data_IF_868844552564
#
_entry.id   IF_868844552564
#
_cell.length_a   1.000
_cell.length_b   1.000
_cell.length_c   1.000
_cell.angle_alpha   90.00
_cell.angle_beta   90.00
_cell.angle_gamma   90.00
#
_symmetry.space_group_name_H-M   'P 1'
#
loop_
_entity.id
_entity.type
_entity.pdbx_description
1 polymer ?
#
# COMPACT_ATOMS: atom_id res chain seq x y z
N UNK A 1 29.15 39.54 -56.95
CA UNK A 1 29.98 39.98 -56.93
C UNK A 1 30.83 39.44 -55.68
N UNK A 2 32.04 38.61 -55.49
CA UNK A 2 33.23 37.97 -55.01
C UNK A 2 32.97 37.46 -53.13
N UNK A 3 32.96 36.24 -53.35
CA UNK A 3 34.53 35.49 -53.50
C UNK A 3 35.08 35.23 -51.70
N UNK A 4 34.52 34.26 -51.27
CA UNK A 4 35.72 32.88 -50.71
C UNK A 4 36.64 33.65 -49.34
N UNK A 5 36.84 32.75 -48.86
CA UNK A 5 38.11 32.21 -48.19
C UNK A 5 37.55 31.02 -46.92
N UNK A 6 37.18 29.67 -47.02
CA UNK A 6 38.27 28.69 -46.52
C UNK A 6 39.46 29.14 -45.66
N UNK A 7 39.94 28.54 -44.65
CA UNK A 7 40.36 27.92 -43.72
C UNK A 7 40.27 26.76 -42.91
N UNK A 8 41.32 25.98 -43.39
CA UNK A 8 41.13 24.62 -42.40
C UNK A 8 41.88 24.53 -41.11
N UNK A 9 41.28 24.37 -40.04
CA UNK A 9 42.84 24.06 -38.99
C UNK A 9 42.63 22.64 -38.20
N UNK A 10 43.58 21.46 -38.81
CA UNK A 10 43.51 19.90 -37.98
C UNK A 10 43.93 19.95 -37.23
N UNK A 11 43.07 18.84 -36.46
CA UNK A 11 44.10 17.81 -35.53
C UNK A 11 44.87 18.28 -34.60
N UNK A 12 44.29 18.36 -33.47
CA UNK A 12 45.40 17.60 -32.21
C UNK A 12 44.71 16.18 -31.21
N UNK A 13 44.85 15.00 -31.53
CA UNK A 13 44.72 13.61 -30.98
C UNK A 13 45.74 14.02 -29.51
N UNK A 14 45.24 13.88 -28.51
CA UNK A 14 45.93 13.78 -27.17
C UNK A 14 45.47 12.30 -26.52
N UNK A 15 45.92 11.45 -26.33
CA UNK A 15 45.72 10.24 -26.37
C UNK A 15 45.90 10.09 -24.32
N UNK A 16 45.07 10.13 -24.09
CA UNK A 16 45.21 9.61 -22.29
C UNK A 16 45.31 8.29 -21.96
N UNK A 17 46.46 7.98 -21.46
CA UNK A 17 46.58 6.21 -21.21
C UNK A 17 45.89 6.12 -19.71
N UNK A 18 45.05 4.94 -19.82
CA UNK A 18 44.53 4.64 -18.46
C UNK A 18 45.36 3.62 -17.74
N UNK A 19 45.97 3.81 -16.99
CA UNK A 19 46.70 2.94 -15.59
C UNK A 19 46.43 2.41 -15.01
N UNK A 20 45.78 1.08 -15.04
CA UNK A 20 45.17 -0.03 -14.48
C UNK A 20 46.11 0.28 -13.47
N UNK A 21 45.94 -0.05 -12.08
CA UNK A 21 46.34 -0.29 -10.71
C UNK A 21 45.34 -0.75 -10.12
N UNK A 22 45.25 -2.01 -10.00
CA UNK A 22 44.72 -2.44 -9.48
C UNK A 22 45.37 -2.94 -8.12
N UNK A 23 44.16 -2.88 -6.88
CA UNK A 23 44.59 -2.99 -5.75
C UNK A 23 43.71 -3.78 -4.73
N UNK A 24 43.95 -4.87 -4.68
CA UNK A 24 43.49 -5.82 -3.55
C UNK A 24 43.26 -5.65 -1.79
N UNK A 25 41.50 -5.65 -2.14
CA UNK A 25 41.69 -5.82 -0.25
C UNK A 25 40.66 -6.37 -0.21
N UNK A 26 40.00 -7.33 0.08
CA UNK A 26 39.04 -8.58 0.31
C UNK A 26 39.33 -9.07 1.56
N UNK A 27 38.51 -8.40 2.13
CA UNK A 27 38.36 -8.16 3.65
C UNK A 27 37.22 -9.89 3.88
N UNK A 28 38.43 -10.99 4.42
CA UNK A 28 37.82 -12.48 4.28
C UNK A 28 36.78 -12.05 5.62
N UNK A 29 35.20 -12.21 5.65
CA UNK A 29 34.07 -12.37 6.71
C UNK A 29 33.66 -13.97 6.37
N UNK A 30 35.02 -15.01 7.70
CA UNK A 30 34.85 -16.40 8.06
C UNK A 30 33.64 -16.11 8.57
N UNK A 31 32.53 -16.92 7.79
CA UNK A 31 31.28 -17.54 8.98
C UNK A 31 31.48 -18.64 8.78
N UNK A 32 31.20 -18.91 10.89
CA UNK A 32 31.24 -19.80 11.41
C UNK A 32 30.08 -20.60 11.52
N UNK A 33 30.18 -21.35 10.47
CA UNK A 33 29.03 -23.23 10.77
C UNK A 33 29.35 -23.32 12.13
N UNK A 34 28.65 -23.31 13.20
CA UNK A 34 28.05 -24.22 13.82
C UNK A 34 27.18 -25.61 13.85
N UNK A 35 27.94 -26.75 13.34
CA UNK A 35 27.04 -28.06 13.54
C UNK A 35 25.97 -28.01 14.56
N UNK A 36 24.79 -28.41 14.66
CA UNK A 36 23.84 -28.34 15.49
C UNK A 36 24.19 -30.20 15.54
N UNK A 37 24.55 -31.01 16.34
CA UNK A 37 24.24 -32.02 17.02
C UNK A 37 24.92 -32.65 18.27
N UNK A 38 23.74 -33.60 18.75
CA UNK A 38 23.63 -33.97 20.16
C UNK A 38 23.54 -33.14 21.41
N UNK A 39 22.23 -33.29 21.89
CA UNK A 39 21.69 -33.03 22.94
C UNK A 39 20.76 -34.49 23.42
N UNK A 40 21.45 -35.58 23.95
CA UNK A 40 21.08 -36.84 24.68
C UNK A 40 19.78 -36.47 25.60
N UNK A 41 18.96 -37.21 25.68
CA UNK A 41 17.66 -37.21 26.60
C UNK A 41 18.68 -38.13 27.76
N UNK A 42 18.46 -37.40 28.89
CA UNK A 42 18.44 -37.76 30.21
C UNK A 42 17.37 -37.80 31.29
N UNK A 43 16.62 -39.31 30.96
CA UNK A 43 15.53 -39.65 32.19
C UNK A 43 15.67 -39.06 33.39
N UNK A 44 14.93 -38.36 34.00
CA UNK A 44 14.58 -38.39 35.22
C UNK A 44 12.74 -38.55 35.27
N UNK A 45 13.13 -40.24 36.27
CA UNK A 45 11.38 -40.36 36.68
C UNK A 45 11.67 -39.70 38.08
N UNK A 46 10.51 -39.32 38.33
CA UNK A 46 9.80 -38.86 39.47
C UNK A 46 8.57 -39.16 39.84
N UNK A 47 8.41 -39.79 40.81
CA UNK A 47 7.22 -40.78 41.46
C UNK A 47 6.16 -39.07 42.20
N UNK A 48 5.07 -39.33 41.63
CA UNK A 48 3.88 -39.09 42.45
C UNK A 48 3.48 -37.81 43.08
N UNK A 49 1.95 -37.65 43.29
CA UNK A 49 0.75 -37.49 43.89
C UNK A 49 0.77 -36.11 44.25
N UNK A 50 -0.41 -35.69 43.31
CA UNK A 50 -1.38 -34.91 44.55
C UNK A 50 -1.98 -34.47 43.31
N UNK A 51 -3.58 -35.16 43.33
CA UNK A 51 -4.82 -34.56 42.19
C UNK A 51 -5.14 -33.20 43.52
N UNK A 52 -5.44 -31.72 42.39
CA UNK A 52 -5.93 -31.03 42.68
C UNK A 52 -6.78 -30.09 41.41
N UNK A 53 -8.06 -30.75 41.63
CA UNK A 53 -9.12 -30.06 40.88
C UNK A 53 -8.89 -28.51 40.43
N UNK A 54 -8.41 -27.95 39.13
CA UNK A 54 -8.43 -26.92 39.14
C UNK A 54 -8.95 -27.11 37.97
N UNK A 55 -10.58 -26.56 37.91
CA UNK A 55 -11.54 -25.89 37.02
C UNK A 55 -11.14 -25.09 36.43
N UNK A 56 -10.77 -25.10 35.44
CA UNK A 56 -10.43 -24.73 33.83
C UNK A 56 -11.94 -24.33 33.66
N UNK A 57 -12.56 -22.73 34.54
CA UNK A 57 -13.38 -21.77 33.40
C UNK A 57 -13.45 -21.96 32.25
N UNK A 58 -13.95 -22.56 31.57
CA UNK A 58 -13.93 -22.49 30.30
C UNK A 58 -14.72 -20.92 29.90
N UNK A 59 -14.38 -19.83 29.68
CA UNK A 59 -15.00 -18.56 29.31
C UNK A 59 -15.83 -18.53 27.45
N UNK A 60 -16.86 -19.30 27.73
CA UNK A 60 -17.78 -19.10 26.61
C UNK A 60 -18.61 -17.83 26.59
N UNK A 61 -17.41 -17.27 25.84
CA UNK A 61 -17.71 -15.75 25.75
C UNK A 61 -19.07 -15.55 24.75
N UNK A 62 -20.20 -15.28 25.30
CA UNK A 62 -21.63 -15.54 24.79
C UNK A 62 -21.64 -14.13 24.29
N UNK A 63 -21.06 -13.41 23.19
CA UNK A 63 -21.48 -12.35 22.66
C UNK A 63 -22.77 -12.25 22.45
N UNK A 64 -23.65 -12.16 23.25
CA UNK A 64 -25.31 -11.89 23.34
C UNK A 64 -25.49 -10.19 23.16
N UNK A 65 -24.32 -9.74 22.74
CA UNK A 65 -24.82 -8.12 22.23
C UNK A 65 -26.18 -8.19 21.20
N UNK A 66 -27.01 -8.68 21.87
CA UNK A 66 -28.45 -7.72 21.27
C UNK A 66 -28.07 -6.46 20.85
N UNK A 67 -27.91 -6.27 19.15
CA UNK A 67 -27.53 -5.00 18.71
C UNK A 67 -29.32 -4.54 18.50
N UNK A 68 -29.33 -3.36 19.89
CA UNK A 68 -30.07 -2.27 19.51
C UNK A 68 -29.98 -1.90 18.19
N UNK A 69 -31.14 -2.06 17.18
CA UNK A 69 -31.18 -1.32 16.01
C UNK A 69 -31.43 0.17 16.31
N UNK A 70 -30.18 0.73 16.59
CA UNK A 70 -30.20 2.36 16.25
C UNK A 70 -31.09 2.28 14.98
N UNK A 71 -32.54 2.86 14.66
CA UNK A 71 -32.93 3.38 13.51
C UNK A 71 -32.44 4.57 12.46
N UNK A 72 -31.12 4.83 13.03
CA UNK A 72 -30.38 5.89 12.48
C UNK A 72 -29.24 5.49 11.99
N UNK A 73 -29.27 4.51 11.65
CA UNK A 73 -27.94 3.76 11.07
C UNK A 73 -27.93 3.52 9.50
N UNK A 74 -29.31 3.44 8.79
CA UNK A 74 -30.25 3.51 7.72
C UNK A 74 -29.33 4.17 6.65
N UNK A 75 -28.50 4.49 7.11
CA UNK A 75 -27.56 5.60 5.62
C UNK A 75 -26.25 5.92 6.09
N UNK A 76 -25.62 5.26 6.74
CA UNK A 76 -24.13 5.13 7.10
C UNK A 76 -23.80 4.11 6.03
N UNK A 77 -22.47 4.50 5.12
CA UNK A 77 -21.74 3.56 4.57
C UNK A 77 -21.07 2.56 5.31
N UNK A 78 -21.72 1.50 5.23
CA UNK A 78 -20.77 0.32 6.24
C UNK A 78 -19.05 0.34 5.78
N UNK A 79 -18.71 1.09 5.39
CA UNK A 79 -17.05 0.94 4.69
C UNK A 79 -16.88 2.83 4.63
N UNK A 80 -15.62 2.97 4.85
CA UNK A 80 -14.60 3.97 4.33
C UNK A 80 -13.94 3.55 3.23
N UNK A 81 -13.43 3.83 2.04
CA UNK A 81 -12.65 3.31 1.06
C UNK A 81 -11.62 4.45 0.56
N UNK A 82 -10.48 4.46 0.52
CA UNK A 82 -9.13 5.28 0.40
C UNK A 82 -8.79 4.81 -0.78
N UNK A 83 -8.78 6.05 -1.86
CA UNK A 83 -8.29 6.07 -3.51
C UNK A 83 -7.03 7.18 -3.07
N UNK A 84 -6.78 7.17 -4.14
CA UNK A 84 -5.59 8.67 -4.30
C UNK A 84 -3.99 7.99 -4.98
N UNK A 85 -2.99 8.77 -5.57
CA UNK A 85 -1.74 8.33 -5.94
C UNK A 85 -1.37 7.45 -4.86
N UNK A 86 -0.06 7.06 -5.31
CA UNK A 86 0.76 6.29 -4.43
C UNK A 86 1.55 7.55 -3.93
N UNK A 87 1.69 7.12 -2.63
CA UNK A 87 2.63 8.16 -1.82
C UNK A 87 1.40 9.25 -1.27
N UNK A 88 0.30 9.27 -1.83
CA UNK A 88 -0.44 9.64 -1.29
C UNK A 88 -1.05 9.31 0.78
N UNK A 89 -0.56 8.71 1.46
CA UNK A 89 -0.20 8.48 2.37
C UNK A 89 -1.73 7.00 3.13
N UNK A 90 -2.38 6.69 1.95
CA UNK A 90 -3.78 6.28 2.17
C UNK A 90 -3.32 4.94 3.21
N UNK A 91 -2.97 3.78 3.08
CA UNK A 91 -2.32 2.89 4.55
C UNK A 91 -2.32 3.63 5.31
N UNK A 92 -1.32 4.80 5.35
CA UNK A 92 -1.19 5.23 6.60
C UNK A 92 -2.18 5.90 7.59
N UNK A 93 -2.99 6.21 6.96
CA UNK A 93 -4.29 7.08 7.13
C UNK A 93 -4.93 6.14 7.16
N UNK A 94 -5.06 5.57 7.34
CA UNK A 94 -6.36 4.22 6.75
C UNK A 94 -6.01 3.32 7.99
N UNK A 95 -4.96 2.95 8.23
CA UNK A 95 -4.76 2.56 9.88
C UNK A 95 -5.29 3.04 10.83
N UNK A 96 -4.87 4.82 10.89
CA UNK A 96 -5.03 5.80 11.95
C UNK A 96 -6.25 5.92 12.26
N UNK A 97 -7.33 5.76 10.82
CA UNK A 97 -8.57 6.55 10.86
C UNK A 97 -9.30 5.17 11.36
N UNK A 98 -9.15 3.91 10.72
CA UNK A 98 -9.86 2.60 11.49
C UNK A 98 -9.74 2.59 12.75
N UNK A 99 -8.19 2.79 13.16
CA UNK A 99 -8.70 2.91 14.89
C UNK A 99 -9.15 3.85 15.55
N UNK A 100 -9.56 5.23 15.03
CA UNK A 100 -10.15 6.17 15.12
C UNK A 100 -11.96 6.23 15.07
N UNK A 101 -12.34 5.35 14.52
CA UNK A 101 -13.49 4.69 14.07
C UNK A 101 -14.23 3.82 15.32
N UNK A 102 -13.02 2.96 15.12
CA UNK A 102 -13.35 1.54 15.86
C UNK A 102 -13.55 0.69 14.42
N UNK A 103 -12.98 0.87 13.50
CA UNK A 103 -13.44 -0.21 12.36
C UNK A 103 -12.50 -0.93 12.25
N UNK A 104 -11.97 -1.80 11.17
CA UNK A 104 -10.96 -3.16 10.62
C UNK A 104 -10.25 -2.40 9.98
N UNK A 105 -9.55 -2.59 9.65
CA UNK A 105 -8.27 -2.22 8.44
C UNK A 105 -8.28 -3.01 7.10
N UNK A 106 -8.35 -2.71 6.12
CA UNK A 106 -8.13 -3.94 5.11
C UNK A 106 -6.85 -3.14 3.95
N UNK A 107 -6.08 -3.29 3.97
CA UNK A 107 -4.79 -3.06 2.73
C UNK A 107 -5.10 -3.83 1.43
N UNK A 108 -5.51 -3.42 0.53
CA UNK A 108 -5.88 -4.45 -0.98
C UNK A 108 -4.61 -4.91 -1.88
N UNK A 109 -3.35 -4.03 -1.06
CA UNK A 109 -1.91 -4.92 -1.81
C UNK A 109 -1.64 -5.96 -0.91
N UNK A 110 -1.84 -5.60 0.38
CA UNK A 110 -1.21 -6.91 0.78
C UNK A 110 -2.23 -8.06 0.69
N UNK A 111 -3.77 -7.64 0.49
CA UNK A 111 -4.82 -8.47 0.43
C UNK A 111 -4.55 -9.23 -1.08
N UNK A 112 -4.19 -8.47 -1.99
CA UNK A 112 -3.46 -9.17 -3.19
C UNK A 112 -2.79 -10.37 -3.03
N UNK A 113 -1.43 -10.04 -2.45
CA UNK A 113 -0.22 -10.82 -2.09
C UNK A 113 -0.89 -11.49 -1.72
N UNK A 114 -1.43 -11.52 -0.45
CA UNK A 114 -2.06 -12.83 0.49
C UNK A 114 -3.02 -13.78 -0.76
N UNK A 115 -3.83 -13.48 -0.95
CA UNK A 115 -4.69 -13.69 -2.27
C UNK A 115 -4.09 -14.46 -3.47
N UNK A 116 -2.61 -14.28 -3.91
CA UNK A 116 -1.91 -14.50 -5.41
C UNK A 116 -0.63 -15.33 -4.56
N UNK A 117 -0.25 -15.46 -3.45
CA UNK A 117 1.18 -16.15 -3.20
C UNK A 117 2.02 -15.15 -3.49
N UNK A 118 2.19 -14.32 -3.75
CA UNK A 118 2.99 -13.74 -4.47
C UNK A 118 2.97 -12.00 -4.01
N UNK A 119 4.26 -11.83 -4.03
CA UNK A 119 4.21 -10.22 -3.82
C UNK A 119 4.13 -9.39 -5.06
N UNK A 120 3.93 -7.97 -4.76
CA UNK A 120 3.27 -7.28 -6.13
C UNK A 120 4.22 -7.20 -7.00
N UNK A 121 5.44 -7.24 -6.64
CA UNK A 121 6.43 -6.89 -8.25
C UNK A 121 6.93 -8.27 -8.84
N UNK A 122 6.28 -9.48 -8.16
CA UNK A 122 6.44 -10.13 -8.87
C UNK A 122 5.39 -11.20 -9.69
N UNK A 123 3.67 -10.37 -9.12
CA UNK A 123 3.06 -10.05 -10.31
C UNK A 123 2.82 -9.38 -11.46
N UNK A 124 3.42 -8.11 -11.22
CA UNK A 124 3.68 -7.33 -11.98
C UNK A 124 4.54 -7.91 -13.25
N UNK A 125 5.79 -8.51 -12.48
CA UNK A 125 6.72 -8.85 -13.36
C UNK A 125 6.73 -10.40 -14.48
N UNK A 126 5.25 -10.80 -14.25
CA UNK A 126 4.59 -12.06 -14.55
C UNK A 126 3.97 -12.27 -15.84
N UNK A 127 2.75 -11.12 -14.67
CA UNK A 127 1.75 -11.06 -16.07
C UNK A 127 2.03 -9.39 -16.77
N UNK A 128 2.56 -8.60 -16.38
CA UNK A 128 2.83 -7.08 -17.20
C UNK A 128 1.33 -6.30 -16.37
N UNK A 129 1.54 -4.94 -16.75
CA UNK A 129 0.83 -3.92 -15.86
C UNK A 129 -0.55 -4.30 -15.97
N UNK A 130 -1.13 -4.72 -17.44
CA UNK A 130 -2.59 -5.01 -17.83
C UNK A 130 -2.53 -6.38 -16.99
N UNK A 131 -2.18 -7.19 -16.71
CA UNK A 131 -2.30 -8.76 -16.23
C UNK A 131 -2.83 -8.38 -14.95
N UNK A 132 -1.99 -7.62 -14.14
CA UNK A 132 -2.14 -7.30 -12.63
C UNK A 132 -3.30 -6.24 -12.87
N UNK A 133 -3.30 -5.57 -13.52
CA UNK A 133 -4.80 -4.94 -13.13
C UNK A 133 -5.98 -5.55 -13.53
N UNK A 134 -5.64 -6.54 -13.95
CA UNK A 134 -6.84 -7.45 -13.82
C UNK A 134 -7.13 -8.77 -12.78
N UNK A 135 -5.74 -9.18 -12.15
CA UNK A 135 -6.06 -9.22 -10.98
C UNK A 135 -6.29 -8.79 -9.34
N UNK A 136 -5.46 -7.26 -9.96
CA UNK A 136 -6.62 -6.22 -8.95
C UNK A 136 -7.96 -6.10 -8.80
N UNK A 137 -8.60 -5.99 -10.09
CA UNK A 137 -9.67 -5.59 -10.29
C UNK A 137 -10.77 -6.96 -10.19
N UNK A 138 -10.55 -8.44 -10.17
CA UNK A 138 -10.37 -8.99 -9.85
C UNK A 138 -10.48 -9.63 -7.89
N UNK A 139 -9.44 -9.27 -7.54
CA UNK A 139 -9.35 -9.55 -6.10
C UNK A 139 -10.53 -8.33 -5.36
N UNK A 140 -10.10 -6.98 -5.83
CA UNK A 140 -11.10 -6.04 -4.83
C UNK A 140 -12.77 -6.29 -5.31
N UNK A 141 -13.18 -6.65 -6.41
CA UNK A 141 -14.47 -6.63 -6.14
C UNK A 141 -15.00 -8.14 -5.50
N UNK A 142 -14.31 -8.81 -4.53
CA UNK A 142 -14.43 -9.99 -4.36
C UNK A 142 -14.61 -9.45 -2.71
N UNK A 143 -14.26 -8.49 -2.02
CA UNK A 143 -14.09 -7.95 -1.16
C UNK A 143 -15.30 -7.82 -0.01
N UNK A 144 -15.34 -8.73 1.03
CA UNK A 144 -16.83 -8.48 1.60
C UNK A 144 -16.39 -7.91 2.86
N UNK A 145 -16.57 -6.70 3.38
CA UNK A 145 -16.36 -6.37 4.41
C UNK A 145 -17.84 -4.98 5.07
N UNK A 146 -17.34 -5.04 6.48
CA UNK A 146 -18.53 -4.03 6.74
C UNK A 146 -17.57 -3.64 8.48
N UNK A 147 -18.19 -2.14 8.31
CA UNK A 147 -17.08 -1.26 9.13
C UNK A 147 -15.56 -1.14 9.38
N UNK A 148 -14.88 -1.23 7.49
CA UNK A 148 -13.62 -1.29 7.54
C UNK A 148 -13.23 0.13 6.88
N UNK A 149 -12.24 0.27 7.55
CA UNK A 149 -11.20 1.22 6.31
C UNK A 149 -10.36 0.37 4.74
N UNK A 150 -10.65 0.93 3.56
CA UNK A 150 -10.57 -0.42 3.32
C UNK A 150 -9.37 1.03 1.65
N UNK A 151 -7.81 0.65 2.19
CA UNK A 151 -6.80 1.51 1.52
C UNK A 151 -6.62 0.86 0.29
N UNK A 152 -6.86 1.41 -0.85
CA UNK A 152 -6.48 0.92 -2.34
C UNK A 152 -5.41 0.75 -2.20
N UNK A 153 -4.78 -0.36 -3.63
CA UNK A 153 -3.78 0.68 -4.70
C UNK A 153 -3.82 1.58 -5.53
N UNK A 154 -2.75 2.32 -6.33
CA UNK A 154 -3.14 3.45 -6.71
C UNK A 154 -3.82 3.32 -7.86
N UNK A 155 -3.61 1.97 -8.70
CA UNK A 155 -4.41 1.48 -10.08
C UNK A 155 -5.56 1.10 -9.88
N UNK A 156 -6.15 1.01 -8.66
CA UNK A 156 -7.06 0.34 -8.34
C UNK A 156 -8.62 1.14 -9.57
N UNK A 157 -8.32 2.40 -9.42
CA UNK A 157 -8.90 2.69 -10.50
C UNK A 157 -9.77 2.29 -11.83
N UNK A 158 -8.39 1.85 -12.32
CA UNK A 158 -8.83 1.24 -13.46
C UNK A 158 -9.38 -0.25 -13.72
N UNK A 159 -9.82 -0.95 -12.83
CA UNK A 159 -10.83 -1.59 -12.44
C UNK A 159 -12.17 -1.01 -12.47
N UNK A 160 -13.02 -1.35 -13.33
CA UNK A 160 -14.60 -0.99 -13.31
C UNK A 160 -15.37 -1.27 -12.31
N UNK A 161 -14.91 -2.81 -12.31
CA UNK A 161 -15.95 -3.97 -11.58
C UNK A 161 -15.80 -3.92 -10.09
N UNK A 162 -14.39 -3.47 -9.45
CA UNK A 162 -14.05 -2.78 -8.28
C UNK A 162 -14.66 -1.80 -7.98
N UNK A 163 -14.61 -0.74 -8.94
CA UNK A 163 -14.86 0.58 -8.50
C UNK A 163 -16.31 0.71 -8.23
N UNK A 164 -16.70 0.09 -9.35
CA UNK A 164 -18.43 -0.44 -8.78
C UNK A 164 -18.68 -0.63 -7.46
N UNK A 165 -17.77 -2.12 -7.27
CA UNK A 165 -19.03 -2.88 -6.09
C UNK A 165 -18.00 -1.99 -4.77
N UNK A 166 -16.72 -1.11 -4.81
CA UNK A 166 -16.14 -0.03 -3.66
C UNK A 166 -17.17 0.59 -3.67
N UNK A 167 -17.75 1.29 -5.02
CA UNK A 167 -18.64 2.48 -4.45
C UNK A 167 -19.89 1.91 -3.56
N UNK A 168 -20.69 0.94 -4.26
CA UNK A 168 -21.36 0.11 -3.44
C UNK A 168 -21.23 -0.19 -1.90
N UNK A 169 -20.24 -0.80 -1.34
CA UNK A 169 -20.22 -1.27 -0.15
C UNK A 169 -19.18 0.05 0.58
N UNK A 170 -19.07 1.12 0.35
CA UNK A 170 -18.14 1.67 0.83
C UNK A 170 -18.62 3.35 0.35
N UNK A 171 -18.05 4.32 1.68
CA UNK A 171 -17.57 5.68 0.92
C UNK A 171 -16.25 5.97 0.44
N UNK A 172 -16.67 6.37 -0.76
CA UNK A 172 -15.18 6.37 -1.34
C UNK A 172 -14.78 7.85 -1.03
N UNK A 173 -13.62 7.99 -0.25
CA UNK A 173 -12.41 9.18 -0.44
C UNK A 173 -11.51 9.28 -1.20
N UNK A 174 -11.35 10.28 -1.87
CA UNK A 174 -10.02 10.50 -2.51
C UNK A 174 -9.54 11.53 -1.51
N UNK A 175 -7.97 10.73 -1.34
CA UNK A 175 -6.81 11.50 -0.90
C UNK A 175 -6.00 12.20 -1.30
N UNK A 176 -6.53 13.74 -2.08
CA UNK A 176 -6.01 14.46 -3.42
C UNK A 176 -4.41 14.83 -2.55
N UNK A 177 -3.28 15.30 -3.56
CA UNK A 177 -2.28 15.81 -3.21
C UNK A 177 -1.84 16.30 -4.35
N UNK A 178 -1.23 17.66 -4.39
CA UNK A 178 -0.23 17.80 -5.52
C UNK A 178 0.66 17.35 -5.77
N UNK A 179 1.17 17.43 -7.07
CA UNK A 179 2.31 16.71 -7.82
C UNK A 179 3.00 16.73 -7.27
N UNK A 180 3.92 18.23 -6.98
CA UNK A 180 4.92 18.18 -6.23
C UNK A 180 5.34 17.72 -5.25
N UNK A 181 3.66 17.42 -4.17
CA UNK A 181 4.32 16.37 -2.89
C UNK A 181 4.26 14.98 -2.96
N UNK A 182 3.26 14.40 -4.44
CA UNK A 182 3.83 13.03 -4.77
C UNK A 182 5.23 12.71 -5.10
N UNK A 183 5.38 13.65 -6.07
CA UNK A 183 7.19 13.55 -6.59
C UNK A 183 8.41 13.36 -5.63
N UNK A 184 8.01 14.65 -4.60
CA UNK A 184 9.02 14.75 -3.36
C UNK A 184 8.88 13.01 -2.25
N UNK A 185 7.55 12.56 -1.75
CA UNK A 185 7.22 11.83 -1.60
C UNK A 185 7.94 10.10 -1.84
N UNK A 186 7.44 9.82 -3.57
CA UNK A 186 7.92 9.03 -3.89
C UNK A 186 9.66 8.55 -4.03
N UNK A 187 10.49 9.75 -4.70
CA UNK A 187 11.47 9.48 -4.73
C UNK A 187 12.11 8.56 -5.94
N UNK A 188 12.61 7.33 -5.56
CA UNK A 188 12.87 6.58 -6.81
C UNK A 188 11.76 5.52 -6.91
N UNK A 189 11.09 5.66 -7.87
CA UNK A 189 9.60 5.05 -8.24
C UNK A 189 9.83 3.23 -8.35
N UNK A 190 11.08 2.54 -9.05
CA UNK A 190 11.30 1.34 -9.02
C UNK A 190 11.33 0.88 -7.70
N UNK A 191 11.50 1.61 -6.56
CA UNK A 191 11.40 0.59 -5.26
C UNK A 191 10.22 0.30 -4.67
N UNK A 192 8.77 1.01 -5.41
CA UNK A 192 7.64 1.11 -4.61
C UNK A 192 6.42 -0.04 -5.36
N UNK A 193 7.15 -0.45 -6.02
CA UNK A 193 6.05 -1.50 -6.89
C UNK A 193 4.76 -0.35 -7.53
N UNK A 194 5.27 0.58 -8.34
CA UNK A 194 4.01 1.61 -8.86
C UNK A 194 4.35 0.75 -10.23
N UNK A 195 2.67 0.54 -10.53
CA UNK A 195 2.55 0.28 -12.23
C UNK A 195 2.73 1.40 -12.94
N UNK A 196 4.04 1.51 -13.76
CA UNK A 196 3.93 2.82 -14.98
C UNK A 196 4.51 2.18 -15.90
N UNK A 197 4.25 2.28 -17.32
CA UNK A 197 4.15 1.73 -18.41
C UNK A 197 5.63 2.43 -18.87
N UNK A 198 6.06 1.74 -19.85
CA UNK A 198 7.77 1.76 -20.31
C UNK A 198 7.40 3.37 -21.18
N UNK A 199 8.58 4.02 -20.60
CA UNK A 199 8.53 5.46 -21.14
C UNK A 199 7.38 6.14 -20.44
N UNK A 200 6.56 6.12 -19.72
CA UNK A 200 5.96 6.86 -18.94
C UNK A 200 6.72 7.38 -17.78
N UNK A 201 6.06 8.87 -17.30
CA UNK A 201 6.29 9.54 -16.38
C UNK A 201 5.57 9.41 -15.12
N UNK A 202 6.10 9.87 -13.86
CA UNK A 202 5.25 9.96 -13.01
C UNK A 202 4.53 11.13 -13.18
N UNK A 203 4.47 12.49 -14.09
CA UNK A 203 3.95 13.64 -14.64
C UNK A 203 2.68 12.86 -15.05
N UNK A 204 2.86 12.27 -16.61
CA UNK A 204 1.57 11.11 -16.95
C UNK A 204 0.62 10.72 -16.31
N UNK A 205 1.63 9.87 -14.96
CA UNK A 205 0.76 8.70 -13.92
C UNK A 205 -0.34 9.57 -13.48
N UNK A 206 0.26 11.06 -13.36
CA UNK A 206 -0.19 11.41 -12.38
C UNK A 206 -1.91 12.18 -13.13
N UNK A 207 -1.52 13.19 -14.29
CA UNK A 207 -2.53 13.32 -14.72
C UNK A 207 -3.45 12.37 -15.86
N UNK A 208 -3.30 10.89 -15.84
CA UNK A 208 -4.23 10.38 -16.23
C UNK A 208 -4.80 9.88 -15.27
N UNK A 209 -4.25 9.58 -13.64
CA UNK A 209 -5.30 9.49 -12.60
C UNK A 209 -6.17 9.85 -12.09
N UNK A 210 -5.48 11.37 -12.04
CA UNK A 210 -6.30 12.31 -11.35
C UNK A 210 -7.74 12.48 -11.53
N UNK A 211 -7.99 12.34 -12.63
CA UNK A 211 -9.77 12.64 -13.38
C UNK A 211 -10.79 11.18 -13.22
N UNK A 212 -9.89 10.15 -12.96
CA UNK A 212 -9.97 8.85 -12.13
C UNK A 212 -10.52 9.45 -11.05
N UNK A 213 -9.62 9.21 -10.16
CA UNK A 213 -9.88 9.62 -8.68
C UNK A 213 -10.84 10.58 -8.45
N UNK A 214 -11.61 11.12 -9.15
CA UNK A 214 -11.83 12.39 -8.60
C UNK A 214 -13.58 12.30 -9.75
N UNK A 215 -13.34 11.32 -10.40
CA UNK A 215 -14.89 10.07 -10.92
C UNK A 215 -15.50 9.44 -10.08
N UNK A 216 -14.74 8.64 -9.52
CA UNK A 216 -15.13 7.62 -8.74
C UNK A 216 -15.11 8.12 -7.03
N UNK A 217 -14.66 9.02 -6.34
CA UNK A 217 -14.72 9.62 -5.37
C UNK A 217 -16.47 10.45 -5.18
N UNK A 218 -16.54 9.54 -3.86
CA UNK A 218 -18.12 10.51 -3.11
C UNK A 218 -17.30 11.67 -2.79
N UNK A 219 -16.28 12.14 -2.15
CA UNK A 219 -15.46 12.94 -1.31
C UNK A 219 -14.16 12.93 -1.69
N UNK A 220 -13.66 14.33 -1.69
CA UNK A 220 -12.79 14.66 -2.36
C UNK A 220 -11.76 15.30 -0.87
N UNK A 221 -10.78 14.76 -0.47
CA UNK A 221 -10.10 15.28 0.79
C UNK A 221 -8.95 15.85 0.39
N UNK A 222 -8.67 17.38 0.08
CA UNK A 222 -7.37 17.46 0.16
C UNK A 222 -6.21 17.85 1.14
N UNK A 223 -5.34 16.85 1.45
CA UNK A 223 -4.33 16.62 2.48
C UNK A 223 -2.98 17.48 2.38
N UNK A 224 -2.59 18.20 1.16
CA UNK A 224 -1.63 19.25 0.91
C UNK A 224 -1.06 20.18 2.31
N UNK A 225 -0.45 19.82 2.70
CA UNK A 225 0.67 20.61 4.14
C UNK A 225 -0.26 20.12 5.26
N UNK A 226 -1.09 18.98 5.38
CA UNK A 226 -1.56 18.68 6.45
C UNK A 226 -0.71 17.07 6.92
N UNK A 227 -0.72 17.38 8.52
CA UNK A 227 0.31 16.05 8.69
C UNK A 227 -0.86 14.60 9.54
N UNK A 228 -0.68 13.70 9.06
CA UNK A 228 -1.29 12.70 9.52
C UNK A 228 -2.69 12.75 10.25
N UNK A 229 -2.53 13.43 11.76
CA UNK A 229 -3.34 13.27 12.55
C UNK A 229 -4.72 14.77 11.90
N UNK A 230 -4.02 15.66 11.30
CA UNK A 230 -4.90 16.42 10.46
C UNK A 230 -5.76 16.08 9.58
N UNK A 231 -5.32 15.12 8.98
CA UNK A 231 -5.86 14.60 7.77
C UNK A 231 -6.74 13.55 8.18
N UNK A 232 -6.75 12.51 9.31
CA UNK A 232 -7.25 12.00 10.01
C UNK A 232 -8.46 12.86 10.47
N UNK A 233 -8.49 13.72 11.07
CA UNK A 233 -9.47 14.40 11.43
C UNK A 233 -10.07 15.01 10.84
N UNK A 234 -10.33 15.54 9.14
CA UNK A 234 -10.40 16.04 8.24
C UNK A 234 -11.73 14.59 7.96
N UNK A 235 -11.18 13.50 7.88
CA UNK A 235 -12.05 12.52 7.36
C UNK A 235 -13.30 12.79 8.24
N UNK A 236 -12.67 12.26 9.44
CA UNK A 236 -14.15 11.96 10.64
C UNK A 236 -15.03 13.42 10.75
N UNK A 237 -14.39 14.25 10.48
CA UNK A 237 -15.07 16.37 10.45
C UNK A 237 -16.45 15.76 9.45
N UNK A 238 -15.93 15.50 8.05
CA UNK A 238 -16.68 15.65 7.34
C UNK A 238 -17.42 14.16 6.26
N UNK A 239 -17.18 13.10 7.51
CA UNK A 239 -18.12 11.59 7.76
C UNK A 239 -19.16 12.00 8.96
N UNK A 240 -18.58 12.94 10.22
CA UNK A 240 -19.67 13.03 10.31
C UNK A 240 -20.32 14.05 9.96
N UNK A 241 -20.60 15.14 9.30
CA UNK A 241 -21.57 16.17 8.62
C UNK A 241 -22.30 15.42 7.70
N UNK A 242 -21.70 14.62 6.98
CA UNK A 242 -22.41 13.34 5.67
C UNK A 242 -23.59 12.78 6.81
N UNK A 243 -23.20 11.67 7.74
CA UNK A 243 -23.89 10.49 8.20
C UNK A 243 -23.93 10.38 9.37
N UNK A 244 -23.47 11.30 10.24
CA UNK A 244 -23.75 11.69 11.85
C UNK A 244 -24.32 12.58 11.95
N UNK A 245 -26.14 12.51 11.71
CA UNK A 245 -27.22 13.75 12.05
C UNK A 245 -26.84 13.60 13.73
N UNK A 246 -26.33 14.68 13.95
CA UNK A 246 -26.70 15.35 15.67
C UNK A 246 -28.18 15.22 15.95
#
# INVERSE_FOLDING_TARGET
>A
MSRNNYENNKTKNSNVKISHAADSKAKNYKTKSNNAADIKAKNCKTKSSHASDSKVKNYNLKNSNAKNHDTNKENEPSNIVLIGMPGCGKSTVGVVLAKAMGYQFIDCDLLIQKHEGKILSELIAANGVAGFHEIENRVISSIEADENVIATGGSAIYGKDAMAHLREIGWVVYLKLPYEEIEERLGDLHQRGITIEPGETLRDLYNQRVPLYEKYAHQIVDTQGLILRESVAKIIEIYGENFRKI
#
